data_IF_694241619846
#
_entry.id   IF_694241619846
#
_cell.length_a   1.000
_cell.length_b   1.000
_cell.length_c   1.000
_cell.angle_alpha   90.00
_cell.angle_beta   90.00
_cell.angle_gamma   90.00
#
_symmetry.space_group_name_H-M   'P 1'
#
loop_
_entity.id
_entity.type
_entity.pdbx_description
1 polymer ?
#
# COMPACT_ATOMS: atom_id res chain seq x y z
N UNK A 1 -7.12 12.60 -29.02
CA UNK A 1 -8.46 12.40 -28.54
C UNK A 1 -7.61 13.83 -27.36
N UNK A 2 -8.35 14.90 -26.49
CA UNK A 2 -7.89 14.92 -25.05
C UNK A 2 -9.30 14.23 -24.34
N UNK A 3 -8.74 13.60 -23.65
CA UNK A 3 -9.67 12.84 -22.33
C UNK A 3 -10.15 14.16 -21.39
N UNK A 4 -11.33 14.31 -21.60
CA UNK A 4 -11.30 15.11 -20.44
C UNK A 4 -11.69 14.11 -19.15
N UNK A 5 -10.55 14.46 -18.28
CA UNK A 5 -9.96 13.91 -16.96
C UNK A 5 -11.53 13.99 -16.18
N UNK A 6 -12.36 13.60 -15.78
CA UNK A 6 -13.73 13.94 -14.72
C UNK A 6 -13.22 14.10 -13.43
N UNK A 7 -12.27 15.53 -12.85
CA UNK A 7 -12.20 15.45 -11.83
C UNK A 7 -13.44 16.12 -10.82
N UNK A 8 -13.85 14.97 -9.98
CA UNK A 8 -14.51 15.82 -8.80
C UNK A 8 -14.32 16.20 -7.75
N UNK A 9 -15.15 17.05 -7.29
CA UNK A 9 -14.75 17.98 -5.82
C UNK A 9 -15.56 17.32 -5.02
N UNK A 10 -14.69 16.59 -3.96
CA UNK A 10 -15.68 15.87 -2.46
C UNK A 10 -15.48 16.46 -1.49
N UNK A 11 -16.54 17.12 -1.03
CA UNK A 11 -16.41 17.90 0.38
C UNK A 11 -17.67 17.04 1.60
N UNK A 12 -16.69 16.03 1.53
CA UNK A 12 -17.87 15.10 2.40
C UNK A 12 -16.77 15.03 3.91
N UNK A 13 -17.14 15.13 5.15
CA UNK A 13 -16.74 15.03 6.38
C UNK A 13 -16.46 13.31 6.50
N UNK A 14 -15.48 13.00 6.88
CA UNK A 14 -14.82 11.96 7.59
C UNK A 14 -15.27 10.89 8.35
N UNK A 15 -16.50 11.45 9.16
CA UNK A 15 -17.71 10.46 9.89
C UNK A 15 -18.49 10.46 9.11
N UNK A 16 -19.07 11.18 7.66
CA UNK A 16 -20.04 10.40 6.71
C UNK A 16 -19.90 9.22 6.18
N UNK A 17 -18.22 9.23 5.87
CA UNK A 17 -17.64 8.01 5.20
C UNK A 17 -17.50 6.73 6.01
N UNK A 18 -17.47 7.43 7.46
CA UNK A 18 -17.35 6.13 8.02
C UNK A 18 -19.05 5.79 9.03
N UNK A 19 -20.23 6.40 8.30
CA UNK A 19 -21.28 6.12 8.51
C UNK A 19 -21.25 4.59 8.06
N UNK A 20 -22.12 3.69 9.70
CA UNK A 20 -22.94 2.47 9.25
C UNK A 20 -22.93 1.56 7.86
N UNK A 21 -23.82 3.35 6.96
CA UNK A 21 -24.52 2.46 5.99
C UNK A 21 -23.05 2.70 4.33
N UNK A 22 -21.88 3.17 4.29
CA UNK A 22 -21.12 2.76 3.61
C UNK A 22 -20.28 1.19 3.33
N UNK A 23 -20.64 1.50 1.82
CA UNK A 23 -19.69 0.00 1.67
C UNK A 23 -18.73 -0.55 1.88
N UNK A 24 -18.33 -1.62 2.83
CA UNK A 24 -17.26 -1.75 3.15
C UNK A 24 -16.47 -3.00 1.96
N UNK A 25 -15.37 -2.63 1.87
CA UNK A 25 -15.00 -4.04 1.00
C UNK A 25 -14.11 -4.93 1.87
N UNK A 26 -14.56 -6.42 1.67
CA UNK A 26 -14.06 -7.59 2.15
C UNK A 26 -12.84 -7.21 3.07
N UNK A 27 -11.68 -6.39 2.44
CA UNK A 27 -10.51 -6.14 3.51
C UNK A 27 -10.82 -4.55 4.95
N UNK A 28 -12.07 -4.32 4.99
CA UNK A 28 -12.18 -3.27 5.88
C UNK A 28 -12.79 -2.15 5.35
N UNK A 29 -11.92 -1.66 4.50
CA UNK A 29 -11.86 -0.22 3.62
C UNK A 29 -12.89 0.03 3.07
N UNK A 30 -13.32 1.29 3.42
CA UNK A 30 -14.33 1.85 3.07
C UNK A 30 -14.83 2.18 1.58
N UNK A 31 -15.60 2.22 0.50
CA UNK A 31 -15.54 2.39 -0.73
C UNK A 31 -16.29 3.97 -0.79
N UNK A 32 -16.12 5.13 -1.28
CA UNK A 32 -16.83 6.09 -1.58
C UNK A 32 -18.05 5.92 -2.52
N UNK A 33 -18.93 6.18 -1.93
CA UNK A 33 -20.54 6.01 -2.81
C UNK A 33 -20.52 7.00 -3.55
N UNK A 34 -19.28 7.64 -3.93
CA UNK A 34 -19.70 9.15 -5.51
C UNK A 34 -20.92 10.08 -4.53
N UNK A 35 -21.16 9.92 -3.64
CA UNK A 35 -21.97 11.22 -3.37
C UNK A 35 -22.13 12.38 -3.80
N UNK A 36 -20.76 13.13 -4.51
CA UNK A 36 -20.70 14.25 -4.85
C UNK A 36 -20.39 14.09 -6.25
N UNK A 37 -20.90 13.03 -6.83
CA UNK A 37 -20.79 12.78 -8.16
C UNK A 37 -21.78 13.61 -9.30
N UNK A 38 -22.86 14.14 -8.22
CA UNK A 38 -24.37 14.23 -9.31
C UNK A 38 -24.51 16.16 -8.05
N UNK A 39 -23.52 16.66 -7.81
CA UNK A 39 -23.51 17.82 -6.84
C UNK A 39 -23.55 19.17 -8.22
N UNK A 40 -25.07 20.00 -8.70
CA UNK A 40 -24.88 20.96 -9.35
C UNK A 40 -23.46 22.25 -9.01
N UNK A 41 -23.03 22.95 -9.82
CA UNK A 41 -22.05 23.97 -9.60
C UNK A 41 -22.13 24.77 -8.52
N UNK A 42 -23.73 25.22 -8.56
CA UNK A 42 -24.56 25.94 -7.16
C UNK A 42 -24.15 25.45 -5.74
N UNK A 43 -24.68 23.92 -5.90
CA UNK A 43 -24.23 23.33 -4.83
C UNK A 43 -22.93 23.03 -4.36
N UNK A 44 -22.22 22.32 -5.48
CA UNK A 44 -20.32 22.60 -5.14
C UNK A 44 -19.90 24.00 -4.62
N UNK A 45 -20.20 25.31 -5.07
CA UNK A 45 -19.88 26.19 -4.59
C UNK A 45 -20.50 26.84 -3.10
N UNK A 46 -21.77 26.30 -3.17
CA UNK A 46 -22.25 26.10 -1.62
C UNK A 46 -21.72 25.66 -0.79
N UNK A 47 -21.07 24.46 -0.95
CA UNK A 47 -20.63 23.86 -0.07
C UNK A 47 -18.65 23.73 0.10
N UNK A 48 -18.53 24.63 -0.85
CA UNK A 48 -16.98 25.00 -0.97
C UNK A 48 -16.71 26.27 0.33
N UNK A 49 -17.93 26.92 0.52
CA UNK A 49 -17.60 28.14 1.31
C UNK A 49 -17.73 27.82 2.89
N UNK A 50 -17.87 26.27 3.24
CA UNK A 50 -17.41 25.88 4.60
C UNK A 50 -16.64 25.16 4.34
N UNK A 51 -15.95 24.45 3.51
CA UNK A 51 -14.97 23.54 3.52
C UNK A 51 -14.25 23.36 2.23
N UNK A 52 -13.13 23.10 2.23
CA UNK A 52 -11.96 22.93 1.20
C UNK A 52 -12.38 21.77 0.18
N UNK A 53 -12.63 21.34 -1.32
CA UNK A 53 -13.14 20.35 -1.52
C UNK A 53 -11.82 19.33 -1.67
N UNK A 54 -11.77 17.98 -1.30
CA UNK A 54 -11.19 17.46 -1.46
C UNK A 54 -11.38 16.89 -3.36
N UNK A 55 -10.08 16.80 -4.16
CA UNK A 55 -10.46 16.15 -5.56
C UNK A 55 -10.07 14.94 -5.70
N UNK A 56 -11.01 14.22 -6.42
CA UNK A 56 -10.90 12.62 -6.78
C UNK A 56 -10.94 12.37 -8.03
N UNK A 57 -10.34 11.21 -8.68
CA UNK A 57 -10.60 10.48 -9.42
C UNK A 57 -11.73 9.09 -9.57
N UNK A 58 -12.34 9.67 -10.94
CA UNK A 58 -13.49 8.37 -10.82
C UNK A 58 -12.90 7.73 -11.74
N UNK A 59 -13.01 6.22 -10.96
CA UNK A 59 -12.15 5.31 -11.20
C UNK A 59 -13.51 4.53 -12.57
N UNK A 60 -12.82 4.42 -13.50
CA UNK A 60 -14.11 3.44 -14.57
C UNK A 60 -14.43 2.15 -14.00
N UNK A 61 -15.07 1.47 -14.93
CA UNK A 61 -15.97 0.28 -14.68
C UNK A 61 -14.88 -0.45 -15.42
N UNK A 62 -13.95 -1.53 -15.01
CA UNK A 62 -13.13 -1.68 -15.72
C UNK A 62 -11.88 -2.48 -15.12
N UNK A 63 -11.90 -3.85 -15.31
CA UNK A 63 -10.89 -4.51 -14.66
C UNK A 63 -9.10 -4.67 -14.81
N UNK A 64 -8.67 -4.28 -14.19
CA UNK A 64 -6.99 -3.87 -14.42
C UNK A 64 -6.23 -4.91 -13.86
N UNK A 65 -5.16 -5.75 -14.45
CA UNK A 65 -5.01 -6.98 -14.78
C UNK A 65 -3.21 -6.48 -14.24
N UNK A 66 -2.55 -7.07 -14.02
CA UNK A 66 -0.95 -7.29 -13.41
C UNK A 66 -0.01 -8.64 -13.21
N UNK A 67 1.29 -8.85 -13.38
CA UNK A 67 1.83 -10.03 -13.26
C UNK A 67 2.63 -9.32 -11.49
N UNK A 68 2.15 -10.10 -10.58
CA UNK A 68 3.05 -9.59 -9.81
C UNK A 68 4.30 -10.34 -9.58
N UNK A 69 5.49 -10.26 -9.20
CA UNK A 69 6.67 -11.05 -9.40
C UNK A 69 6.50 -12.23 -8.04
N UNK A 70 5.65 -11.96 -7.60
CA UNK A 70 5.85 -12.96 -6.24
C UNK A 70 4.74 -14.08 -5.99
N UNK A 71 3.44 -13.21 -6.12
CA UNK A 71 1.94 -13.47 -5.70
C UNK A 71 1.94 -13.89 -7.22
N UNK A 72 1.78 -13.83 -8.52
CA UNK A 72 1.71 -13.97 -9.48
C UNK A 72 0.67 -13.12 -10.56
N UNK A 73 -0.67 -13.67 -10.90
CA UNK A 73 -1.20 -13.07 -11.92
C UNK A 73 -2.15 -12.29 -10.49
N UNK A 74 -2.52 -10.83 -10.56
CA UNK A 74 -3.63 -10.51 -9.56
C UNK A 74 -4.30 -9.68 -11.10
N UNK A 75 -6.04 -9.00 -10.79
CA UNK A 75 -6.48 -8.68 -11.35
C UNK A 75 -7.57 -8.26 -10.35
N UNK A 76 -8.29 -6.93 -10.64
CA UNK A 76 -9.08 -6.19 -10.12
C UNK A 76 -9.87 -5.23 -10.26
N UNK A 77 -11.39 -5.21 -10.04
CA UNK A 77 -12.24 -4.02 -11.00
C UNK A 77 -12.27 -2.68 -10.09
N UNK A 78 -11.64 -1.72 -11.01
CA UNK A 78 -11.36 -0.61 -10.13
C UNK A 78 -12.81 0.09 -9.81
N UNK A 79 -13.63 0.07 -10.57
CA UNK A 79 -15.11 1.01 -9.99
C UNK A 79 -15.43 0.65 -8.45
N UNK A 80 -15.62 -1.24 -8.81
CA UNK A 80 -16.30 -1.86 -7.61
C UNK A 80 -15.57 -2.18 -6.46
N UNK A 81 -14.45 -2.22 -6.68
CA UNK A 81 -13.05 -2.28 -5.55
C UNK A 81 -12.11 -1.54 -5.07
N UNK A 82 -11.78 -0.28 -5.66
CA UNK A 82 -11.19 0.49 -5.54
C UNK A 82 -12.35 1.88 -5.14
N UNK A 83 -13.38 1.81 -6.01
CA UNK A 83 -14.09 3.07 -5.58
C UNK A 83 -12.97 4.68 -6.48
N UNK A 84 -13.75 5.70 -5.92
CA UNK A 84 -13.52 7.15 -6.44
C UNK A 84 -12.05 7.16 -5.68
N UNK A 85 -10.84 7.47 -6.19
CA UNK A 85 -9.31 7.64 -5.06
C UNK A 85 -9.20 9.16 -4.80
N UNK A 86 -8.66 9.52 -4.07
CA UNK A 86 -8.41 10.91 -4.01
C UNK A 86 -6.87 11.34 -4.45
N UNK A 87 -7.10 12.34 -5.28
CA UNK A 87 -5.78 12.59 -5.83
C UNK A 87 -5.38 13.74 -5.37
N UNK A 88 -5.86 15.16 -4.15
CA UNK A 88 -5.60 15.96 -3.38
C UNK A 88 -6.52 16.10 -2.25
N UNK A 89 -6.05 16.02 -0.69
CA UNK A 89 -7.00 16.12 0.29
C UNK A 89 -7.49 17.97 0.16
N UNK A 90 -8.21 18.12 1.27
CA UNK A 90 -8.41 19.33 1.23
C UNK A 90 -7.74 20.01 1.76
N UNK A 91 -7.11 19.55 2.73
CA UNK A 91 -5.50 20.47 3.31
C UNK A 91 -4.71 20.97 2.49
N UNK A 92 -4.89 20.10 0.92
CA UNK A 92 -4.49 20.77 0.30
C UNK A 92 -2.91 19.78 -0.20
N UNK A 93 -3.03 18.92 0.14
CA UNK A 93 -1.51 17.89 0.20
C UNK A 93 -2.29 16.57 -0.57
N UNK A 94 -1.49 16.58 -1.81
CA UNK A 94 -1.22 15.35 -2.81
C UNK A 94 -1.26 13.81 -1.59
N UNK A 95 -2.61 12.97 -2.19
CA UNK A 95 -2.86 12.00 -1.33
C UNK A 95 -1.57 10.88 -2.57
N UNK A 96 -1.33 10.03 -1.18
CA UNK A 96 -0.01 8.74 -1.68
C UNK A 96 -0.26 8.48 -2.89
N UNK A 97 -1.37 8.19 -3.18
CA UNK A 97 -1.54 6.93 -4.12
C UNK A 97 -0.93 8.08 -5.78
N UNK A 98 -1.01 9.34 -6.16
CA UNK A 98 -0.91 9.83 -6.90
C UNK A 98 0.50 10.25 -6.86
N UNK A 99 1.06 10.67 -5.65
CA UNK A 99 2.38 11.04 -5.45
C UNK A 99 3.32 9.89 -5.39
N UNK A 100 2.90 8.90 -4.96
CA UNK A 100 4.11 7.73 -5.12
C UNK A 100 4.20 7.36 -6.36
N UNK A 101 2.93 7.70 -7.53
CA UNK A 101 3.03 6.97 -8.67
C UNK A 101 3.98 7.97 -9.95
N UNK A 102 3.81 9.66 -9.53
CA UNK A 102 4.91 10.31 -9.81
C UNK A 102 6.21 10.67 -9.46
N UNK A 103 6.41 10.27 -8.02
CA UNK A 103 7.74 10.32 -7.46
C UNK A 103 8.25 8.98 -8.45
N UNK A 104 8.00 7.99 -8.62
CA UNK A 104 8.61 6.68 -8.87
C UNK A 104 9.11 7.08 -10.17
N UNK A 105 8.33 7.36 -11.18
CA UNK A 105 7.87 7.77 -12.58
C UNK A 105 9.45 8.48 -12.89
N UNK A 106 9.11 9.74 -11.97
CA UNK A 106 10.33 11.24 -12.57
C UNK A 106 11.46 10.61 -11.82
N UNK A 107 11.16 9.67 -10.85
CA UNK A 107 13.26 8.92 -10.41
C UNK A 107 13.38 7.89 -11.20
N UNK A 108 12.48 7.46 -12.18
CA UNK A 108 13.11 6.44 -13.04
C UNK A 108 13.03 4.64 -12.69
N UNK A 109 11.73 5.02 -11.34
CA UNK A 109 11.95 3.35 -10.82
C UNK A 109 11.57 2.54 -11.80
N UNK A 110 12.09 1.17 -11.80
CA UNK A 110 12.12 0.10 -12.64
C UNK A 110 11.48 -1.18 -12.15
N UNK A 111 11.40 -0.94 -10.92
CA UNK A 111 11.09 -2.04 -9.75
C UNK A 111 10.72 -2.15 -8.25
N UNK A 112 9.79 -2.52 -8.07
CA UNK A 112 8.98 -1.72 -6.62
C UNK A 112 9.08 -3.13 -5.36
N UNK A 113 9.56 -3.29 -4.70
CA UNK A 113 9.52 -3.86 -3.55
C UNK A 113 8.77 -3.40 -2.52
N UNK A 114 7.92 -4.37 -1.68
CA UNK A 114 6.84 -4.00 -1.12
C UNK A 114 5.82 -4.89 -0.09
N UNK A 115 5.38 -4.36 1.05
CA UNK A 115 4.29 -5.09 2.00
C UNK A 115 3.01 -5.53 0.85
N UNK A 116 2.79 -7.18 0.87
CA UNK A 116 1.19 -7.34 -0.02
C UNK A 116 -0.31 -6.62 0.61
N UNK A 117 0.14 -6.02 1.62
CA UNK A 117 -0.61 -4.91 1.79
C UNK A 117 -1.49 -3.97 0.54
N UNK A 118 -0.26 -3.48 0.32
CA UNK A 118 -0.06 -2.52 -1.52
C UNK A 118 -0.94 -3.19 -2.02
N UNK A 119 -0.84 -4.24 -2.24
CA UNK A 119 -0.68 -5.58 -3.21
C UNK A 119 -2.68 -5.16 -3.96
N UNK A 120 -3.31 -4.56 -3.29
CA UNK A 120 -4.91 -4.57 -4.01
C UNK A 120 -4.29 -2.42 -4.31
N UNK A 121 -3.63 -2.04 -4.06
CA UNK A 121 -3.63 -0.74 -3.89
C UNK A 121 -2.71 -0.53 -5.49
N UNK A 122 -2.44 -1.69 -6.51
CA UNK A 122 -1.54 -1.41 -7.45
C UNK A 122 -2.02 -1.52 -8.54
N UNK A 123 -3.48 -1.87 -8.85
CA UNK A 123 -4.50 -1.61 -10.11
C UNK A 123 -4.94 -0.53 -10.14
N UNK A 124 -4.94 0.28 -9.23
CA UNK A 124 -5.55 2.14 -9.45
C UNK A 124 -3.93 2.88 -9.34
N UNK A 125 -3.06 2.44 -9.14
CA UNK A 125 -1.83 2.87 -9.24
C UNK A 125 -1.23 2.91 -10.36
N UNK A 126 -1.36 1.30 -11.51
CA UNK A 126 -1.06 1.33 -12.98
C UNK A 126 -2.12 1.93 -13.61
N UNK A 127 -3.02 2.25 -13.11
CA UNK A 127 -4.29 2.99 -13.86
C UNK A 127 -3.67 4.86 -13.88
N UNK A 128 -3.27 5.11 -12.96
CA UNK A 128 -2.57 6.32 -12.71
C UNK A 128 -1.33 6.70 -13.52
N UNK A 129 -0.41 5.46 -13.79
CA UNK A 129 0.28 5.35 -14.94
C UNK A 129 -0.14 5.83 -16.11
N UNK A 130 -1.34 4.67 -16.76
CA UNK A 130 -1.63 5.13 -17.85
C UNK A 130 -1.97 6.37 -18.08
N UNK A 131 -2.89 7.11 -17.02
CA UNK A 131 -3.51 8.02 -17.39
C UNK A 131 -2.25 9.49 -16.99
N UNK A 132 -1.24 9.11 -16.67
CA UNK A 132 -0.19 10.32 -17.31
C UNK A 132 0.78 9.88 -18.30
N UNK A 133 0.98 8.95 -18.53
CA UNK A 133 1.97 8.65 -20.03
C UNK A 133 3.03 8.00 -19.35
N UNK A 134 2.95 7.80 -17.99
CA UNK A 134 4.04 7.03 -17.34
C UNK A 134 4.08 5.35 -18.07
N UNK A 135 5.77 5.17 -18.27
CA UNK A 135 5.83 3.44 -18.24
C UNK A 135 5.25 2.88 -16.66
N UNK A 136 4.69 1.92 -16.18
CA UNK A 136 4.86 1.33 -14.77
C UNK A 136 5.94 0.64 -14.45
N UNK A 137 6.68 0.34 -13.53
CA UNK A 137 7.36 -0.32 -13.28
C UNK A 137 7.03 -1.82 -13.04
N UNK A 138 7.97 -2.96 -12.85
CA UNK A 138 7.61 -4.43 -12.21
C UNK A 138 6.88 -3.47 -10.34
N UNK A 139 6.47 -4.86 -10.38
CA UNK A 139 6.06 -4.76 -8.81
C UNK A 139 6.13 -6.12 -8.63
N UNK A 140 6.47 -6.67 -6.82
CA UNK A 140 6.93 -7.63 -6.31
C UNK A 140 6.62 -7.13 -4.75
N UNK A 141 5.36 -8.37 -4.34
CA UNK A 141 4.65 -8.23 -2.92
C UNK A 141 5.41 -8.96 -2.19
N UNK A 142 5.41 -8.67 -1.03
CA UNK A 142 6.46 -9.33 0.11
C UNK A 142 5.38 -9.77 1.31
N UNK A 143 5.11 -10.85 2.39
CA UNK A 143 4.65 -11.53 3.14
C UNK A 143 4.80 -10.28 4.01
N UNK A 144 3.57 -9.82 4.71
CA UNK A 144 3.81 -9.39 6.23
C UNK A 144 4.37 -9.98 7.25
N UNK A 145 4.94 -9.38 8.58
CA UNK A 145 5.52 -10.04 9.77
C UNK A 145 4.01 -9.06 10.76
N UNK A 146 3.15 -10.43 11.04
CA UNK A 146 2.37 -10.41 11.68
C UNK A 146 2.75 -11.16 13.59
N UNK A 147 2.01 -10.17 14.32
CA UNK A 147 2.04 -10.53 15.51
C UNK A 147 1.29 -11.72 16.08
N UNK A 148 1.56 -12.55 17.14
CA UNK A 148 0.93 -14.01 17.57
C UNK A 148 -0.87 -13.49 17.74
N UNK A 149 -1.19 -12.33 17.96
CA UNK A 149 -2.53 -11.92 17.89
C UNK A 149 -3.40 -11.70 16.34
N UNK A 150 -2.30 -11.68 15.49
CA UNK A 150 -2.85 -11.48 13.88
C UNK A 150 -2.95 -10.08 13.56
N UNK A 151 -2.44 -9.33 14.51
CA UNK A 151 -2.04 -7.68 14.33
C UNK A 151 -0.78 -7.14 13.52
N UNK A 152 -1.01 -6.82 12.37
CA UNK A 152 0.36 -6.18 11.25
C UNK A 152 1.13 -5.37 12.97
N UNK A 153 2.52 -6.32 12.89
CA UNK A 153 4.02 -5.55 13.48
C UNK A 153 3.85 -4.14 13.03
N UNK A 154 4.12 -3.29 14.08
CA UNK A 154 3.92 -1.50 13.22
C UNK A 154 4.55 -1.03 14.25
N UNK A 155 5.51 0.42 13.69
CA UNK A 155 6.29 1.52 14.55
C UNK A 155 5.55 2.00 15.80
N UNK A 156 3.98 1.88 15.66
CA UNK A 156 3.51 2.73 16.71
C UNK A 156 3.23 1.49 18.34
N UNK A 157 3.57 0.32 17.60
CA UNK A 157 3.24 -0.57 18.92
C UNK A 157 4.66 -1.32 19.36
N UNK A 158 5.48 -0.52 19.00
CA UNK A 158 7.21 -0.12 18.96
C UNK A 158 7.59 -2.18 19.08
N UNK A 159 7.17 -2.86 18.30
CA UNK A 159 7.30 -4.06 17.74
C UNK A 159 8.54 -4.55 17.53
N UNK A 160 8.89 -3.85 16.03
CA UNK A 160 10.34 -3.71 15.79
C UNK A 160 10.76 -2.37 15.36
N UNK A 161 11.09 -1.78 15.98
CA UNK A 161 11.52 -0.25 15.56
C UNK A 161 12.69 -0.17 15.18
N UNK A 162 13.35 -0.06 14.52
CA UNK A 162 14.78 -0.44 13.91
C UNK A 162 15.79 0.35 14.30
N UNK A 163 15.42 1.82 14.91
CA UNK A 163 16.14 3.07 15.84
C UNK A 163 16.46 1.99 16.95
N UNK A 164 15.21 1.43 18.04
CA UNK A 164 15.23 0.72 18.83
C UNK A 164 16.88 -0.27 18.78
N UNK A 165 15.85 -1.37 17.98
CA UNK A 165 17.29 -2.50 17.36
C UNK A 165 18.44 -2.38 17.08
N UNK A 166 18.45 -0.81 16.64
CA UNK A 166 19.57 -0.44 16.30
C UNK A 166 20.90 -0.24 17.74
N UNK A 167 19.89 0.02 18.54
CA UNK A 167 21.03 0.09 20.10
C UNK A 167 21.40 -0.75 20.89
N UNK A 168 20.59 -2.17 20.30
CA UNK A 168 20.83 -3.40 21.49
C UNK A 168 21.45 -4.38 20.50
N UNK A 169 21.71 -3.98 18.87
CA UNK A 169 22.48 -4.84 18.37
C UNK A 169 23.45 -4.37 17.55
N UNK A 170 25.27 -4.97 18.42
CA UNK A 170 26.50 -4.22 17.74
C UNK A 170 26.64 -4.52 15.73
N UNK A 171 26.07 -4.88 15.39
CA UNK A 171 25.81 -5.31 13.82
C UNK A 171 24.55 -5.53 13.11
N UNK A 172 24.17 -5.22 11.99
CA UNK A 172 23.07 -5.17 11.23
C UNK A 172 22.56 -7.18 11.08
N UNK A 173 24.19 -8.00 10.83
CA UNK A 173 23.44 -9.74 10.64
C UNK A 173 22.74 -9.89 11.57
N UNK A 174 22.49 -10.20 13.08
CA UNK A 174 21.54 -11.03 13.57
C UNK A 174 20.10 -10.77 12.99
N UNK A 175 19.60 -9.49 12.67
CA UNK A 175 17.94 -9.34 12.24
C UNK A 175 17.92 -9.75 10.90
N UNK A 176 19.43 -9.35 9.85
CA UNK A 176 19.13 -9.89 8.50
C UNK A 176 19.02 -11.61 8.87
N UNK A 177 19.87 -12.15 9.57
CA UNK A 177 19.61 -13.41 9.79
C UNK A 177 18.39 -14.16 9.82
N UNK A 178 17.58 -13.23 11.18
CA UNK A 178 16.46 -13.63 11.73
C UNK A 178 15.75 -13.18 10.54
N UNK A 179 15.44 -12.38 9.85
CA UNK A 179 14.45 -12.16 8.41
C UNK A 179 14.68 -13.16 7.66
N UNK A 180 15.97 -13.59 7.11
CA UNK A 180 16.10 -14.68 6.26
C UNK A 180 15.78 -15.94 6.43
N UNK A 181 15.97 -16.49 7.70
CA UNK A 181 15.30 -17.38 8.20
C UNK A 181 13.56 -17.68 8.36
N UNK A 182 12.97 -16.67 8.55
CA UNK A 182 11.36 -15.95 8.70
C UNK A 182 11.12 -16.03 7.08
N UNK A 183 11.91 -15.43 6.05
CA UNK A 183 11.49 -15.66 4.52
C UNK A 183 12.39 -17.05 4.06
N UNK A 184 12.48 -17.79 4.36
CA UNK A 184 13.05 -19.59 4.28
C UNK A 184 13.99 -19.46 3.54
N UNK A 185 15.10 -18.60 3.63
CA UNK A 185 15.81 -18.78 2.63
C UNK A 185 17.28 -19.05 3.87
N UNK A 186 16.68 -19.24 5.12
CA UNK A 186 17.66 -20.07 6.38
C UNK A 186 17.05 -20.70 6.80
N UNK A 187 17.85 -22.46 7.37
CA UNK A 187 17.38 -23.14 8.23
C UNK A 187 17.01 -22.75 9.47
N UNK A 188 18.14 -22.06 10.03
CA UNK A 188 18.33 -21.42 10.87
C UNK A 188 18.23 -19.78 11.60
N UNK A 189 17.97 -18.89 11.88
CA UNK A 189 18.38 -17.65 12.47
C UNK A 189 19.35 -17.23 12.72
N UNK A 190 20.34 -17.82 12.17
CA UNK A 190 22.02 -17.14 11.94
C UNK A 190 22.24 -15.95 11.68
N UNK A 191 23.20 -15.09 12.14
CA UNK A 191 23.74 -14.10 11.85
C UNK A 191 24.85 -14.24 10.57
N UNK A 192 24.10 -13.27 9.31
CA UNK A 192 24.77 -13.16 7.98
C UNK A 192 24.46 -12.11 7.97
N UNK A 193 25.41 -11.99 6.80
CA UNK A 193 25.35 -10.37 5.82
C UNK A 193 24.28 -10.61 4.53
N UNK A 194 23.70 -9.27 4.40
CA UNK A 194 22.94 -9.16 3.05
C UNK A 194 23.66 -10.04 1.63
N UNK A 195 25.25 -9.37 1.85
CA UNK A 195 25.75 -9.98 0.82
C UNK A 195 25.90 -11.43 0.66
N UNK A 196 26.11 -12.43 1.76
CA UNK A 196 26.28 -13.92 1.75
C UNK A 196 24.64 -14.49 1.52
N UNK A 197 23.47 -13.55 1.56
CA UNK A 197 22.57 -13.99 1.29
C UNK A 197 22.08 -14.64 -0.48
N UNK A 198 22.72 -12.93 -0.94
CA UNK A 198 22.24 -13.35 -2.47
C UNK A 198 22.34 -14.19 -3.47
N UNK A 199 23.76 -15.23 -3.03
CA UNK A 199 23.54 -16.87 -3.66
C UNK A 199 22.34 -17.78 -3.13
N UNK A 200 21.79 -17.01 -2.15
CA UNK A 200 20.82 -18.53 -1.43
C UNK A 200 19.39 -17.79 -1.77
N UNK A 201 18.99 -16.66 -2.07
CA UNK A 201 18.00 -15.93 -2.37
C UNK A 201 16.95 -16.50 -3.65
N UNK A 202 16.07 -16.73 -3.20
CA UNK A 202 15.14 -17.45 -4.39
C UNK A 202 13.25 -16.78 -3.90
N UNK A 203 12.75 -16.46 -4.70
CA UNK A 203 11.20 -16.14 -4.44
C UNK A 203 10.33 -17.24 -4.47
N UNK A 204 11.23 -18.65 -5.08
CA UNK A 204 10.07 -19.98 -4.15
C UNK A 204 10.69 -20.28 -2.98
N UNK A 205 11.13 -19.74 -2.34
CA UNK A 205 11.20 -19.90 -1.05
C UNK A 205 10.45 -18.99 0.11
N UNK A 206 10.22 -17.65 -0.29
CA UNK A 206 9.77 -17.25 0.22
C UNK A 206 8.31 -17.12 0.08
N UNK A 207 7.45 -17.64 1.66
CA UNK A 207 6.01 -17.60 1.70
C UNK A 207 4.98 -17.08 0.97
N UNK A 208 4.35 -17.42 0.82
CA UNK A 208 2.90 -16.30 0.31
C UNK A 208 2.27 -15.88 1.08
N UNK A 209 1.52 -16.35 2.22
CA UNK A 209 1.23 -16.16 3.26
C UNK A 209 2.21 -15.42 4.44
N UNK A 210 1.65 -14.42 5.24
CA UNK A 210 1.74 -13.65 6.34
C UNK A 210 2.67 -14.53 7.27
N UNK A 211 3.50 -14.21 7.24
CA UNK A 211 4.36 -14.53 8.43
C UNK A 211 4.38 -13.98 10.16
N UNK A 212 3.68 -15.23 10.66
CA UNK A 212 3.16 -14.80 11.89
C UNK A 212 4.77 -14.63 13.27
N UNK A 213 4.98 -13.90 13.89
CA UNK A 213 6.61 -13.68 14.42
C UNK A 213 5.97 -14.30 15.74
N UNK A 214 6.47 -15.05 16.70
CA UNK A 214 6.42 -15.87 18.03
C UNK A 214 6.43 -14.59 18.84
N UNK A 215 5.86 -14.40 19.95
CA UNK A 215 6.37 -13.92 21.03
C UNK A 215 8.30 -14.09 21.61
N UNK A 216 8.38 -15.28 21.73
CA UNK A 216 9.97 -16.08 21.56
C UNK A 216 10.61 -15.19 20.88
N UNK A 217 10.66 -15.47 19.42
CA UNK A 217 11.01 -14.71 19.10
C UNK A 217 11.33 -13.28 18.92
N UNK A 218 10.26 -12.48 19.01
CA UNK A 218 10.30 -11.06 19.44
C UNK A 218 10.94 -10.51 20.40
N UNK A 219 11.29 -11.79 21.77
CA UNK A 219 11.55 -11.34 22.50
C UNK A 219 13.27 -11.49 22.44
N UNK A 220 13.85 -12.40 21.42
CA UNK A 220 15.41 -12.39 20.71
C UNK A 220 15.56 -10.82 20.44
N UNK A 221 15.11 -9.85 20.07
CA UNK A 221 14.98 -8.51 20.09
C UNK A 221 14.67 -7.25 20.61
N UNK A 222 14.29 -7.52 22.19
CA UNK A 222 14.12 -7.25 23.02
C UNK A 222 15.30 -6.93 24.50
N UNK A 223 16.07 -7.53 24.22
CA UNK A 223 17.27 -7.85 24.73
C UNK A 223 18.29 -6.37 24.90
#
# INVERSE_FOLDING_TARGET
>A
PRVRRQRQMCIRDRAELHAAQAPHLSDGRILYAGTCRHLTAEQTAAKARTKDPAQRLRLPDTAVSFIDGHYGPYTQNLAAECGDIILRRSDGVYAYQLAVVVDDALMGITEIVRGCDLLSSTPQQLYLYQLLGFTPPAFIHVPLLMAADGRRLSKRDRDLDLGFLRQHFVSPQPLIGLLAFLAGLLPTPEPVSAKELLPLFSWQKVPHNNIIVSEKLLNLFKL
#
